data_IF_958998945467
#
_entry.id   IF_958998945467
#
_cell.length_a   1.000
_cell.length_b   1.000
_cell.length_c   1.000
_cell.angle_alpha   90.00
_cell.angle_beta   90.00
_cell.angle_gamma   90.00
#
_symmetry.space_group_name_H-M   'P 1'
#
loop_
_entity.id
_entity.type
_entity.pdbx_description
1 polymer ?
#
# COMPACT_ATOMS: atom_id res chain seq x y z
N UNK A 1 -3.91 5.99 -9.91
CA UNK A 1 -4.20 5.80 -8.06
C UNK A 1 -4.29 6.62 -7.76
N UNK A 2 -5.62 6.98 -6.58
CA UNK A 2 -5.86 7.76 -6.21
C UNK A 2 -5.42 7.72 -4.57
N UNK A 3 -4.38 8.84 -3.84
CA UNK A 3 -4.33 8.73 -2.78
C UNK A 3 -4.98 9.26 -1.60
N UNK A 4 -4.49 9.20 -0.92
CA UNK A 4 -4.90 9.90 0.83
C UNK A 4 -6.61 9.41 1.08
N UNK A 5 -7.17 8.28 0.17
CA UNK A 5 -8.59 8.29 0.85
C UNK A 5 -8.86 7.21 2.29
N UNK A 6 -9.46 8.05 2.99
CA UNK A 6 -10.12 7.11 4.33
C UNK A 6 -11.51 6.38 4.24
N UNK A 7 -12.28 7.13 3.15
CA UNK A 7 -13.82 6.28 2.91
C UNK A 7 -13.84 6.40 1.90
N UNK A 8 -14.94 5.17 1.73
CA UNK A 8 -15.37 4.76 -0.07
C UNK A 8 -16.12 5.79 -0.84
N UNK A 9 -16.58 7.10 -0.21
CA UNK A 9 -17.14 8.01 -0.69
C UNK A 9 -16.18 8.97 -1.42
N UNK A 10 -15.03 9.22 -0.87
CA UNK A 10 -13.74 10.09 -0.88
C UNK A 10 -13.49 9.18 -2.55
N UNK A 11 -13.31 7.70 -2.80
CA UNK A 11 -12.81 7.36 -3.82
C UNK A 11 -13.79 7.41 -4.91
N UNK A 12 -15.09 6.97 -4.46
CA UNK A 12 -16.44 6.76 -5.05
C UNK A 12 -16.45 8.24 -6.31
N UNK A 13 -16.38 9.53 -5.39
CA UNK A 13 -16.14 10.77 -5.93
C UNK A 13 -14.59 11.23 -6.91
N UNK A 14 -13.24 10.51 -6.73
CA UNK A 14 -12.48 10.46 -7.75
C UNK A 14 -12.77 9.40 -8.99
N UNK A 15 -13.28 8.18 -8.48
CA UNK A 15 -13.70 7.19 -9.59
C UNK A 15 -14.53 8.19 -10.75
N UNK A 16 -15.52 8.53 -10.00
CA UNK A 16 -16.82 9.34 -10.92
C UNK A 16 -16.06 9.95 -12.08
N UNK A 17 -15.53 11.16 -11.76
CA UNK A 17 -14.29 12.35 -12.42
C UNK A 17 -13.71 11.67 -12.91
N UNK A 18 -12.76 10.68 -12.77
CA UNK A 18 -12.02 9.94 -13.68
C UNK A 18 -12.52 9.14 -14.92
N UNK A 19 -13.69 8.83 -14.38
CA UNK A 19 -14.47 7.56 -15.43
C UNK A 19 -14.89 8.44 -16.70
N UNK A 20 -15.34 9.76 -16.08
CA UNK A 20 -16.51 10.67 -17.10
C UNK A 20 -15.38 11.51 -17.81
N UNK A 21 -13.89 11.77 -17.28
CA UNK A 21 -13.15 12.62 -18.42
C UNK A 21 -12.67 11.60 -19.33
N UNK A 22 -12.45 10.15 -18.97
CA UNK A 22 -12.02 8.96 -19.88
C UNK A 22 -12.60 8.92 -21.29
N UNK A 23 -13.96 8.71 -20.41
CA UNK A 23 -15.03 9.00 -21.55
C UNK A 23 -15.26 9.64 -23.01
N UNK A 24 -15.31 11.33 -22.11
CA UNK A 24 -14.81 12.33 -23.07
C UNK A 24 -14.26 12.52 -23.76
N UNK A 25 -12.36 11.95 -23.68
CA UNK A 25 -11.28 12.15 -24.45
C UNK A 25 -11.66 10.42 -25.15
N UNK A 26 -12.54 9.68 -25.07
CA UNK A 26 -12.15 8.31 -25.80
C UNK A 26 -13.36 8.62 -27.05
N UNK A 27 -14.52 9.84 -26.31
CA UNK A 27 -15.41 9.97 -27.63
C UNK A 27 -14.94 11.41 -28.77
N UNK A 28 -14.11 12.14 -27.66
CA UNK A 28 -13.05 13.15 -28.85
C UNK A 28 -12.34 12.81 -30.22
N UNK A 29 -11.32 11.31 -29.52
CA UNK A 29 -10.81 10.61 -30.29
C UNK A 29 -11.10 9.20 -30.90
N UNK A 30 -12.41 8.98 -31.42
CA UNK A 30 -12.53 8.23 -31.62
C UNK A 30 -12.31 6.75 -31.62
N UNK A 31 -11.46 6.37 -30.10
CA UNK A 31 -11.00 5.18 -29.31
C UNK A 31 -11.11 5.19 -28.32
N UNK A 32 -10.25 3.97 -27.61
CA UNK A 32 -10.70 3.59 -26.09
C UNK A 32 -9.62 2.44 -26.10
N UNK A 33 -9.18 2.75 -24.77
CA UNK A 33 -7.99 1.88 -23.83
C UNK A 33 -8.95 1.17 -22.87
N UNK A 34 -8.43 0.25 -22.42
CA UNK A 34 -8.54 -0.34 -21.16
C UNK A 34 -7.59 0.39 -20.29
N UNK A 35 -8.17 0.76 -19.18
CA UNK A 35 -7.71 1.36 -17.85
C UNK A 35 -8.25 0.75 -16.29
N UNK A 36 -7.30 0.90 -15.53
CA UNK A 36 -8.01 0.45 -13.99
C UNK A 36 -7.89 1.66 -13.15
N UNK A 37 -8.99 2.02 -12.06
CA UNK A 37 -8.65 2.68 -10.99
C UNK A 37 -8.77 2.13 -10.11
N UNK A 38 -7.84 2.22 -9.13
CA UNK A 38 -7.66 1.68 -7.57
C UNK A 38 -6.77 3.06 -6.79
N UNK A 39 -6.27 2.52 -5.62
CA UNK A 39 -6.28 3.24 -4.87
C UNK A 39 -4.99 3.04 -3.49
N UNK A 40 -4.30 3.99 -3.15
CA UNK A 40 -3.41 4.01 -2.28
C UNK A 40 -4.20 3.72 -0.49
N UNK A 41 -3.68 2.33 -0.18
CA UNK A 41 -4.23 2.08 1.32
C UNK A 41 -2.83 2.87 1.98
N UNK A 42 -2.81 3.18 2.69
CA UNK A 42 -2.10 4.96 3.70
C UNK A 42 -2.60 4.94 4.50
N UNK A 43 -3.81 5.61 4.82
CA UNK A 43 -4.46 5.97 6.40
C UNK A 43 -5.05 4.78 6.97
N UNK A 44 -5.02 4.52 8.21
CA UNK A 44 -5.56 3.32 8.92
C UNK A 44 -7.06 2.81 8.85
N UNK A 45 -7.70 4.13 8.63
CA UNK A 45 -9.14 3.94 8.27
C UNK A 45 -9.91 3.53 7.22
N UNK A 46 -8.82 3.47 5.89
CA UNK A 46 -9.31 2.63 4.64
C UNK A 46 -9.07 1.19 4.73
N UNK A 47 -7.66 0.84 5.57
CA UNK A 47 -7.52 -0.75 5.87
C UNK A 47 -8.75 -1.48 6.43
N UNK A 48 -9.32 -0.54 7.69
CA UNK A 48 -10.35 -0.77 8.37
C UNK A 48 -11.76 -1.03 7.44
N UNK A 49 -12.20 -0.24 6.80
CA UNK A 49 -13.39 -0.18 5.66
C UNK A 49 -13.03 -0.55 4.28
N UNK A 50 -11.61 -1.83 4.24
CA UNK A 50 -11.48 -2.00 3.22
C UNK A 50 -12.05 -2.48 2.21
N UNK A 51 -12.93 -3.66 2.59
CA UNK A 51 -14.44 -4.34 2.00
C UNK A 51 -15.13 -3.22 1.07
N UNK A 52 -15.03 -2.04 1.62
CA UNK A 52 -16.10 -0.96 1.18
C UNK A 52 -15.39 -0.42 -0.05
N UNK A 53 -14.40 -0.11 0.55
CA UNK A 53 -13.02 0.29 -0.93
C UNK A 53 -13.16 -0.58 -2.37
N UNK A 54 -12.81 -1.47 -1.62
CA UNK A 54 -12.62 -2.82 -3.04
C UNK A 54 -13.97 -2.26 -3.95
N UNK A 55 -15.09 -2.41 -3.28
CA UNK A 55 -16.22 -2.44 -4.29
C UNK A 55 -16.12 -1.22 -5.62
N UNK A 56 -15.30 -0.13 -4.89
CA UNK A 56 -14.42 0.69 -6.09
C UNK A 56 -13.28 0.53 -6.74
N UNK A 57 -12.74 -0.08 -6.22
CA UNK A 57 -11.18 0.08 -6.49
C UNK A 57 -11.31 -1.37 -6.87
N UNK A 58 -10.32 -1.31 -8.08
CA UNK A 58 -9.69 -2.44 -8.90
C UNK A 58 -8.13 -2.73 -8.46
N UNK A 59 -7.43 -2.26 -7.95
CA UNK A 59 -6.53 -2.32 -7.31
C UNK A 59 -6.23 -2.00 -6.08
N UNK A 60 -5.44 -2.57 -4.93
CA UNK A 60 -5.11 -1.08 -4.07
C UNK A 60 -3.06 -1.53 -3.74
N UNK A 61 -3.04 -0.83 -3.56
CA UNK A 61 -1.40 -0.52 -3.45
C UNK A 61 -0.77 0.48 -2.15
N UNK A 62 0.05 -0.64 -1.10
CA UNK A 62 -0.16 0.02 0.23
C UNK A 62 1.05 0.94 -0.22
N UNK A 63 1.00 2.40 1.04
CA UNK A 63 1.92 3.73 0.99
C UNK A 63 2.20 3.20 2.08
N UNK A 64 3.13 2.07 2.32
CA UNK A 64 3.60 1.81 3.90
C UNK A 64 4.19 3.05 4.49
N UNK A 65 4.86 4.04 3.67
CA UNK A 65 5.37 5.17 5.03
C UNK A 65 4.30 5.74 5.27
N UNK A 66 3.38 6.47 4.54
CA UNK A 66 2.23 6.92 5.48
C UNK A 66 1.63 6.08 6.20
N UNK A 67 1.20 5.04 5.72
CA UNK A 67 0.44 3.95 6.91
C UNK A 67 1.28 3.42 8.12
N UNK A 68 2.52 3.93 8.15
CA UNK A 68 3.78 3.80 8.79
C UNK A 68 3.51 5.01 10.11
N UNK A 69 4.01 5.86 9.47
CA UNK A 69 3.28 7.16 9.98
C UNK A 69 2.19 7.43 10.69
N UNK A 70 1.07 6.89 9.87
CA UNK A 70 -0.18 7.18 10.68
C UNK A 70 -0.45 6.22 11.97
N UNK A 71 -0.21 5.13 11.50
CA UNK A 71 -0.09 3.84 13.13
C UNK A 71 0.49 3.96 14.15
N UNK A 72 2.04 4.42 14.06
CA UNK A 72 2.83 4.57 14.74
C UNK A 72 2.52 6.30 15.70
N UNK A 73 2.00 7.07 15.04
CA UNK A 73 1.76 8.61 15.27
C UNK A 73 3.42 9.50 15.05
N UNK A 74 4.05 8.78 14.36
CA UNK A 74 5.49 9.00 13.78
C UNK A 74 5.48 9.96 12.74
N UNK A 75 5.47 11.24 12.69
CA UNK A 75 6.01 12.55 11.98
C UNK A 75 7.52 11.92 11.65
N UNK A 76 7.86 11.54 9.60
CA UNK A 76 8.79 10.78 9.85
C UNK A 76 10.14 11.86 9.19
N UNK A 77 9.93 13.42 9.25
CA UNK A 77 11.00 14.79 8.92
C UNK A 77 10.73 14.90 10.96
N UNK A 78 9.96 14.45 11.95
CA UNK A 78 10.66 14.57 13.18
C UNK A 78 10.81 13.34 13.95
N UNK A 79 11.04 12.18 13.44
CA UNK A 79 11.38 10.61 14.26
C UNK A 79 12.72 10.82 14.79
N UNK A 80 13.59 11.52 13.80
CA UNK A 80 15.09 11.29 13.77
C UNK A 80 15.03 12.21 15.26
N UNK A 81 14.75 13.21 15.52
CA UNK A 81 14.66 13.59 17.35
C UNK A 81 15.46 12.60 18.17
N UNK A 82 14.12 11.33 17.94
CA UNK A 82 14.02 10.38 19.50
C UNK A 82 14.21 8.78 18.85
N UNK A 83 14.04 8.56 17.65
CA UNK A 83 14.36 7.48 17.35
C UNK A 83 15.88 6.34 18.01
N UNK A 84 16.82 7.05 17.49
CA UNK A 84 17.98 6.66 18.01
C UNK A 84 18.21 6.57 19.30
N UNK A 85 17.52 7.20 20.69
CA UNK A 85 17.53 7.22 21.57
C UNK A 85 16.07 5.65 21.91
N UNK A 86 15.01 5.83 21.08
CA UNK A 86 14.47 4.37 21.01
C UNK A 86 14.92 3.12 20.73
N UNK A 87 15.92 2.92 19.49
CA UNK A 87 16.89 1.90 19.33
C UNK A 87 18.04 1.65 20.36
N UNK A 88 18.65 2.45 20.68
CA UNK A 88 19.44 2.66 22.07
C UNK A 88 19.02 1.65 23.12
N UNK A 89 17.87 2.17 23.51
CA UNK A 89 17.06 1.32 24.46
C UNK A 89 16.30 0.16 24.44
N UNK A 90 16.14 -0.42 23.27
CA UNK A 90 15.84 -1.52 22.35
C UNK A 90 14.00 -1.70 23.38
N UNK A 91 13.78 0.29 23.17
CA UNK A 91 12.44 -0.26 23.12
C UNK A 91 11.64 -0.02 21.28
N UNK A 92 12.27 -0.25 20.27
CA UNK A 92 12.53 -0.67 19.21
C UNK A 92 13.50 -1.20 18.92
N UNK A 93 13.13 -2.12 17.60
CA UNK A 93 14.11 -3.48 17.76
C UNK A 93 14.79 -2.58 15.68
N UNK A 94 14.12 -2.30 15.40
CA UNK A 94 14.00 -1.54 13.85
C UNK A 94 13.67 -0.32 13.35
N UNK A 95 13.89 0.76 12.50
CA UNK A 95 13.31 1.69 12.31
C UNK A 95 12.00 1.55 11.66
N UNK A 96 10.71 1.75 12.27
CA UNK A 96 9.70 1.45 11.28
C UNK A 96 9.40 1.93 10.07
N UNK A 97 10.32 3.22 9.42
CA UNK A 97 10.17 3.64 8.53
C UNK A 97 11.34 2.78 6.66
N UNK A 98 12.06 1.82 8.04
CA UNK A 98 13.22 0.77 6.95
C UNK A 98 12.64 -0.35 6.68
N UNK A 99 12.26 -1.00 7.77
CA UNK A 99 11.63 -2.35 8.18
C UNK A 99 10.19 -2.35 8.73
N UNK A 100 9.19 -2.69 7.80
CA UNK A 100 7.69 -2.90 8.04
C UNK A 100 7.78 -3.43 9.45
N UNK A 101 6.90 -2.73 10.41
CA UNK A 101 6.56 -3.23 11.47
C UNK A 101 5.22 -4.27 11.37
N UNK A 102 5.31 -5.58 11.14
CA UNK A 102 4.61 -6.86 11.11
C UNK A 102 3.83 -6.51 12.52
N UNK A 103 3.93 -6.37 13.37
CA UNK A 103 2.66 -6.75 14.22
C UNK A 103 1.66 -5.81 14.57
N UNK A 104 2.30 -4.36 13.91
CA UNK A 104 1.15 -3.01 13.81
C UNK A 104 0.74 -2.75 12.36
N UNK A 105 1.16 -2.23 11.74
CA UNK A 105 1.30 -1.79 10.15
C UNK A 105 1.09 -3.34 9.24
N UNK A 106 1.73 -3.99 10.20
CA UNK A 106 1.18 -5.30 9.07
C UNK A 106 0.15 -5.90 9.29
N UNK A 107 -0.42 -6.03 10.47
CA UNK A 107 -2.35 -5.87 10.84
C UNK A 107 -3.26 -5.43 9.96
N UNK A 108 -3.01 -4.13 9.72
CA UNK A 108 -3.32 -3.29 8.82
C UNK A 108 -3.69 -3.73 7.38
N UNK A 109 -2.08 -4.04 7.35
CA UNK A 109 -2.55 -4.43 5.50
C UNK A 109 -2.86 -6.40 5.88
N UNK A 110 -2.44 -6.86 6.20
CA UNK A 110 -3.69 -8.48 6.41
C UNK A 110 -5.03 -8.09 6.38
N UNK A 111 -6.06 -6.98 7.22
CA UNK A 111 -6.69 -6.84 7.47
C UNK A 111 -7.31 -6.33 6.25
N UNK A 112 -6.64 -5.39 5.54
CA UNK A 112 -6.88 -4.42 4.49
C UNK A 112 -7.08 -5.73 3.20
N UNK A 113 -6.27 -6.32 3.13
CA UNK A 113 -5.65 -7.76 1.62
C UNK A 113 -7.05 -8.86 2.22
N UNK A 114 -7.44 -8.64 3.08
CA UNK A 114 -8.05 -9.88 3.23
C UNK A 114 -9.87 -9.62 3.23
N UNK A 115 -10.07 -8.22 3.72
CA UNK A 115 -11.60 -7.64 3.23
C UNK A 115 -11.56 -7.39 1.64
N UNK A 116 -10.27 -6.38 1.32
CA UNK A 116 -10.62 -6.27 0.38
C UNK A 116 -10.87 -7.27 -0.67
N UNK A 117 -10.03 -8.50 -0.76
CA UNK A 117 -10.23 -9.37 -1.71
C UNK A 117 -11.45 -10.15 -1.88
N UNK A 118 -12.13 -10.11 -0.50
CA UNK A 118 -13.16 -10.69 -0.06
C UNK A 118 -14.80 -10.06 -0.17
N UNK A 119 -14.48 -8.84 -0.60
CA UNK A 119 -15.70 -7.87 -1.57
C UNK A 119 -15.32 -8.08 -3.18
N UNK A 120 -14.18 -7.69 -3.11
CA UNK A 120 -13.66 -8.01 -5.01
C UNK A 120 -12.61 -9.25 -5.11
N UNK A 121 -12.87 -10.46 -5.48
CA UNK A 121 -11.91 -11.56 -5.67
C UNK A 121 -10.73 -11.59 -6.71
N UNK A 122 -11.17 -10.86 -7.67
CA UNK A 122 -10.04 -10.35 -8.13
C UNK A 122 -9.47 -9.00 -7.80
N UNK A 123 -9.10 -8.36 -7.09
CA UNK A 123 -8.55 -7.33 -6.55
C UNK A 123 -7.02 -7.83 -6.64
N UNK A 124 -5.98 -6.82 -7.05
CA UNK A 124 -4.82 -6.59 -7.14
C UNK A 124 -4.27 -6.09 -6.12
N UNK A 125 -3.28 -6.13 -5.42
CA UNK A 125 -2.86 -5.99 -4.24
C UNK A 125 -1.20 -5.84 -4.51
N UNK A 126 -1.09 -4.65 -4.17
CA UNK A 126 0.56 -4.47 -4.08
C UNK A 126 1.00 -3.28 -3.17
N UNK A 127 2.56 -3.34 -2.74
CA UNK A 127 3.14 -2.17 -2.16
C UNK A 127 4.13 -1.42 -2.24
N UNK A 128 3.87 -0.05 -2.51
CA UNK A 128 4.62 0.81 -3.02
C UNK A 128 5.56 1.51 -2.17
N UNK A 129 7.02 1.70 -1.82
CA UNK A 129 7.81 2.64 -0.78
C UNK A 129 9.17 1.87 -0.88
N UNK A 130 9.65 2.21 0.07
CA UNK A 130 10.79 2.13 0.73
C UNK A 130 10.64 0.15 0.98
N UNK A 131 10.20 -0.01 2.18
CA UNK A 131 9.68 -1.49 2.39
C UNK A 131 9.48 -2.52 1.32
N UNK A 132 9.42 -1.90 0.20
CA UNK A 132 9.30 -2.49 -1.07
C UNK A 132 10.35 -3.36 -1.48
N UNK A 133 11.90 -2.96 -0.90
CA UNK A 133 12.83 -3.65 -1.46
C UNK A 133 13.92 -3.41 -0.08
N UNK A 134 12.98 -3.88 0.86
CA UNK A 134 13.55 -4.11 2.16
C UNK A 134 13.29 -6.07 2.22
N UNK A 135 14.76 -7.06 2.18
CA UNK A 135 14.58 -8.18 2.40
C UNK A 135 13.42 -9.09 3.48
N UNK A 136 13.34 -8.56 4.34
CA UNK A 136 12.14 -9.03 5.66
C UNK A 136 10.42 -8.54 5.23
N UNK A 137 10.92 -7.35 4.96
CA UNK A 137 9.60 -6.43 4.46
C UNK A 137 8.51 -7.35 2.95
N UNK A 138 9.54 -7.57 2.21
CA UNK A 138 9.20 -8.48 1.15
C UNK A 138 8.76 -9.81 1.28
N UNK A 139 9.56 -10.48 2.44
CA UNK A 139 9.09 -11.43 2.75
C UNK A 139 7.95 -11.67 3.08
N UNK A 140 7.33 -10.74 4.24
CA UNK A 140 5.93 -10.34 5.03
C UNK A 140 5.15 -10.25 3.80
N UNK A 141 4.98 -9.68 3.04
CA UNK A 141 4.53 -9.56 1.58
C UNK A 141 4.20 -10.42 0.96
N UNK A 142 4.93 -11.28 0.74
CA UNK A 142 4.55 -12.56 0.02
C UNK A 142 3.93 -13.56 0.65
N UNK A 143 4.37 -13.78 2.35
CA UNK A 143 3.50 -14.68 3.02
C UNK A 143 2.03 -13.74 3.30
N UNK A 144 1.91 -12.59 3.31
CA UNK A 144 0.73 -11.85 3.02
C UNK A 144 0.09 -12.01 1.79
N UNK A 145 0.44 -12.26 0.68
CA UNK A 145 -0.02 -13.06 -0.14
C UNK A 145 -0.49 -11.65 -1.05
N UNK A 146 0.49 -10.46 -1.27
CA UNK A 146 0.09 -9.37 -1.89
C UNK A 146 0.63 -10.34 -3.52
N UNK A 147 0.17 -9.33 -4.82
CA UNK A 147 0.46 -9.79 -6.14
C UNK A 147 1.61 -8.97 -6.20
N UNK A 148 2.18 -8.09 -5.37
CA UNK A 148 3.75 -7.44 -6.20
C UNK A 148 4.13 -6.47 -4.84
N UNK A 149 5.60 -6.39 -5.13
CA UNK A 149 6.22 -5.37 -4.49
C UNK A 149 6.50 -4.31 -5.68
N UNK A 150 7.09 -2.93 -5.32
CA UNK A 150 7.46 -1.89 -5.84
C UNK A 150 8.41 -0.86 -5.08
N UNK A 151 9.23 -0.48 -6.13
CA UNK A 151 10.70 0.16 -4.99
C UNK A 151 11.93 0.86 -5.75
N UNK A 152 12.55 1.62 -5.42
CA UNK A 152 12.97 2.33 -6.12
C UNK A 152 14.17 1.06 -7.43
N UNK A 153 14.95 1.81 -8.33
CA UNK A 153 15.07 0.87 -9.52
C UNK A 153 16.24 0.44 -8.92
N UNK A 154 17.51 0.59 -8.36
CA UNK A 154 18.57 0.20 -7.88
C UNK A 154 18.25 -0.77 -6.52
N UNK A 155 16.97 -0.77 -6.27
CA UNK A 155 16.04 -1.81 -5.24
C UNK A 155 15.71 -3.05 -6.04
N UNK A 156 15.19 -2.95 -7.25
CA UNK A 156 14.34 -4.16 -7.57
C UNK A 156 15.48 -5.37 -7.75
N UNK A 157 17.11 -5.56 -7.86
CA UNK A 157 17.13 -6.99 -8.10
C UNK A 157 17.33 -7.33 -6.30
N UNK A 158 17.55 -6.68 -5.53
CA UNK A 158 17.14 -6.93 -4.08
C UNK A 158 16.14 -7.25 -3.68
N UNK A 159 14.81 -6.68 -4.16
CA UNK A 159 13.02 -7.18 -3.72
C UNK A 159 12.86 -8.45 -4.71
N UNK A 160 13.92 -8.66 -6.03
CA UNK A 160 13.74 -10.37 -6.77
C UNK A 160 14.04 -11.32 -6.09
N UNK A 161 15.75 -11.10 -5.42
CA UNK A 161 16.20 -12.35 -5.10
C UNK A 161 15.74 -12.35 -3.67
N UNK A 162 14.94 -11.20 -2.32
CA UNK A 162 14.57 -11.50 -1.24
C UNK A 162 13.21 -12.43 -1.90
N UNK A 163 12.62 -12.35 -2.67
CA UNK A 163 10.94 -12.60 -3.35
C UNK A 163 11.07 -14.06 -2.96
N UNK A 164 12.14 -14.33 -4.52
CA UNK A 164 12.61 -15.83 -4.52
C UNK A 164 12.67 -16.84 -3.39
N UNK A 165 13.55 -16.31 -2.41
CA UNK A 165 13.81 -16.93 -1.12
C UNK A 165 12.77 -17.16 -0.39
N UNK A 166 11.54 -16.94 -0.46
CA UNK A 166 10.93 -16.82 0.36
C UNK A 166 9.74 -17.54 -0.28
N UNK A 167 9.86 -17.78 -2.27
CA UNK A 167 8.77 -18.73 -2.59
C UNK A 167 9.63 -20.45 -2.63
N UNK A 168 10.91 -20.44 -2.09
CA UNK A 168 11.26 -21.93 -1.83
C UNK A 168 11.14 -22.78 -0.47
#
# INVERSE_FOLDING_TARGET
MVPLIGTPQELSHQVSLIRGVAKKVFSEMGTSLSYKVGTMIEIPRAALVADEIAKEAEFFSFGTNDLTQMTFGYSRDDVGKFLPIYLSKGILQNDPFEVLDQKGVGQLIKIATERGRAARPSLKVGICGEHGGEPSSVAFFAEAGLDYVSCSPFRVPIARLAAAQVAA
#
